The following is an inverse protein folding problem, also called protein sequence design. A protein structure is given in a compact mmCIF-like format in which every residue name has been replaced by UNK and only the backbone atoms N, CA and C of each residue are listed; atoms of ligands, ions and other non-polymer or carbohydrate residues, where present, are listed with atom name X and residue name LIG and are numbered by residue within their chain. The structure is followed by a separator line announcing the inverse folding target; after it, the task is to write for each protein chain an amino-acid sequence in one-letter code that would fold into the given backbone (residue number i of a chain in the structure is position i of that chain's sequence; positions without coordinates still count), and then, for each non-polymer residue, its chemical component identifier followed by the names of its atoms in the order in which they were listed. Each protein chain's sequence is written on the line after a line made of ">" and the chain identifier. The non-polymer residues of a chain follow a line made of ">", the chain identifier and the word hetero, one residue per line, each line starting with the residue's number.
data_IF_366966830896
#
_entry.id   IF_366966830896
#
_cell.length_a   1.000
_cell.length_b   1.000
_cell.length_c   1.000
_cell.angle_alpha   90.00
_cell.angle_beta   90.00
_cell.angle_gamma   90.00
#
_symmetry.space_group_name_H-M   'P 1'
#
loop_
_entity.id
_entity.type
_entity.pdbx_description
1 polymer ?
#
# COMPACT_ATOMS: atom_id res chain seq x y z
N UNK A 1 3.15 -14.88 3.98
CA UNK A 1 4.35 -14.38 3.37
C UNK A 1 4.63 -12.92 3.89
N UNK A 2 5.51 -11.98 4.08
CA UNK A 2 5.48 -10.41 4.52
C UNK A 2 6.03 -10.13 2.93
N UNK A 3 4.94 -8.81 2.80
CA UNK A 3 5.11 -8.33 1.42
C UNK A 3 6.01 -7.84 1.06
N UNK A 4 7.04 -8.03 0.18
CA UNK A 4 8.34 -6.98 0.02
C UNK A 4 8.31 -5.75 0.48
N UNK A 5 9.66 -4.78 0.87
CA UNK A 5 9.75 -3.48 1.70
C UNK A 5 9.17 -2.53 1.05
N UNK A 6 9.73 -2.34 -1.04
CA UNK A 6 9.47 -1.63 -1.69
C UNK A 6 7.88 -1.42 -2.21
N UNK A 7 7.08 -3.14 -1.64
CA UNK A 7 5.80 -2.71 -2.18
C UNK A 7 4.71 -1.90 -0.32
N UNK A 8 5.46 -2.25 0.17
CA UNK A 8 4.94 -1.61 1.35
C UNK A 8 5.24 -0.96 1.62
N UNK A 9 6.35 0.12 1.36
CA UNK A 9 6.57 1.67 1.02
C UNK A 9 5.36 1.98 0.13
N UNK A 10 4.95 1.69 -0.71
CA UNK A 10 4.00 1.72 -2.02
C UNK A 10 2.67 2.26 -0.84
N UNK A 11 2.44 1.48 -0.74
CA UNK A 11 1.30 1.13 0.04
C UNK A 11 1.42 2.29 1.14
N UNK A 12 2.33 2.63 2.14
CA UNK A 12 2.04 3.51 3.11
C UNK A 12 1.67 4.66 2.41
N UNK A 13 2.17 5.46 1.25
CA UNK A 13 2.59 6.74 0.29
C UNK A 13 1.01 6.83 0.04
N UNK A 14 0.38 5.41 -1.00
CA UNK A 14 -1.04 5.86 -1.37
C UNK A 14 -1.72 5.75 0.10
N UNK A 15 -1.72 5.35 1.32
CA UNK A 15 -2.44 5.70 2.73
C UNK A 15 -2.33 7.13 2.80
N UNK A 16 -0.99 7.65 2.83
CA UNK A 16 -1.00 8.95 2.95
C UNK A 16 -1.29 9.71 2.36
N UNK A 17 -1.47 9.77 0.92
CA UNK A 17 -2.20 10.38 -0.59
C UNK A 17 -4.09 10.19 -0.14
N UNK A 18 -4.52 8.99 0.96
CA UNK A 18 -5.77 9.10 0.93
C UNK A 18 -6.28 9.84 2.14
N UNK A 19 -5.14 9.61 3.28
CA UNK A 19 -5.32 10.96 4.44
C UNK A 19 -5.34 12.43 3.76
N UNK A 20 -4.42 12.61 2.91
CA UNK A 20 -4.72 13.73 2.16
C UNK A 20 -5.55 14.55 1.71
N UNK A 21 -6.64 13.19 0.77
CA UNK A 21 -7.66 13.47 0.53
C UNK A 21 -9.11 13.86 1.24
N UNK A 22 -8.95 12.83 2.56
CA UNK A 22 -9.36 13.31 3.46
C UNK A 22 -9.55 14.74 4.28
N UNK A 23 -8.31 14.92 4.25
CA UNK A 23 -7.91 17.01 4.67
C UNK A 23 -8.51 17.70 3.42
N UNK A 24 -8.19 17.13 2.72
CA UNK A 24 -8.84 18.04 1.74
C UNK A 24 -10.03 18.43 1.29
N UNK A 25 -10.89 16.83 1.64
CA UNK A 25 -12.60 17.22 2.03
C UNK A 25 -12.82 18.27 3.19
N UNK A 26 -12.23 17.60 4.63
CA UNK A 26 -12.29 18.98 5.37
C UNK A 26 -12.18 20.40 5.37
N UNK A 27 -11.44 20.80 4.24
CA UNK A 27 -10.76 21.85 4.02
C UNK A 27 -12.02 22.29 2.96
N UNK A 28 -12.94 21.27 2.24
CA UNK A 28 -13.80 22.16 1.70
C UNK A 28 -14.84 22.15 2.18
N UNK A 29 -15.30 21.66 3.30
CA UNK A 29 -16.45 22.07 4.45
C UNK A 29 -16.07 22.91 5.35
N UNK A 30 -15.02 23.58 5.56
CA UNK A 30 -14.51 24.84 6.37
C UNK A 30 -14.70 26.11 5.29
N UNK A 31 -14.59 25.18 3.67
CA UNK A 31 -14.99 26.36 2.81
C UNK A 31 -15.69 26.76 2.71
N UNK A 32 -17.65 26.01 2.96
CA UNK A 32 -18.39 26.24 2.41
C UNK A 32 -19.12 26.80 3.77
N UNK A 33 -18.88 26.32 5.04
CA UNK A 33 -18.89 27.10 5.81
C UNK A 33 -18.72 28.47 6.24
N UNK A 34 -17.47 28.98 5.72
CA UNK A 34 -17.25 30.32 5.77
C UNK A 34 -18.03 31.25 4.66
N UNK A 35 -17.86 30.16 4.00
CA UNK A 35 -18.66 31.12 2.87
C UNK A 35 -19.91 31.59 3.27
N UNK A 36 -20.72 30.83 3.83
CA UNK A 36 -21.96 30.61 4.28
C UNK A 36 -22.06 31.84 5.57
N UNK A 37 -21.53 32.36 6.17
CA UNK A 37 -20.69 33.26 6.96
C UNK A 37 -20.59 34.46 6.32
N UNK A 38 -20.02 34.47 5.47
CA UNK A 38 -19.44 35.45 4.50
C UNK A 38 -20.48 35.97 3.98
N UNK A 39 -21.13 35.07 3.63
CA UNK A 39 -22.85 35.85 2.69
C UNK A 39 -24.09 36.36 3.96
N UNK A 40 -23.62 36.35 4.92
CA UNK A 40 -24.22 36.91 6.23
C UNK A 40 -24.19 37.95 6.69
N UNK A 41 -23.04 38.36 5.82
CA UNK A 41 -22.25 40.35 6.59
C UNK A 41 -21.14 39.96 7.03
N UNK A 42 -20.51 39.04 7.22
CA UNK A 42 -19.61 38.21 8.35
C UNK A 42 -18.46 39.15 7.49
N UNK A 43 -17.68 40.00 7.01
CA UNK A 43 -16.26 40.46 5.90
C UNK A 43 -15.12 40.17 7.10
N UNK A 44 -15.63 39.57 8.16
CA UNK A 44 -13.32 39.93 9.01
C UNK A 44 -13.46 38.00 8.74
N UNK A 45 -14.00 37.22 8.22
CA UNK A 45 -14.13 35.83 7.64
C UNK A 45 -13.01 35.50 6.16
N UNK A 46 -13.19 36.72 5.26
CA UNK A 46 -12.30 36.69 3.91
C UNK A 46 -11.14 36.42 4.76
N UNK A 47 -10.20 37.14 4.75
CA UNK A 47 -9.28 36.33 5.04
C UNK A 47 -8.97 35.17 4.92
N UNK A 48 -9.65 33.91 5.95
CA UNK A 48 -9.70 32.88 6.17
C UNK A 48 -10.36 32.18 4.97
N UNK A 49 -11.61 32.50 4.46
CA UNK A 49 -11.78 31.98 3.44
C UNK A 49 -10.73 31.86 2.21
N UNK A 50 -9.73 32.68 1.67
CA UNK A 50 -9.05 33.13 0.94
C UNK A 50 -7.86 31.78 0.76
N UNK A 51 -7.26 31.94 2.30
CA UNK A 51 -6.20 31.20 2.75
C UNK A 51 -6.93 29.15 2.65
N UNK A 52 -8.33 29.40 2.95
CA UNK A 52 -8.77 27.95 3.01
C UNK A 52 -8.61 27.49 1.36
N UNK A 53 -9.14 28.19 1.12
CA UNK A 53 -9.62 28.03 -1.04
C UNK A 53 -7.65 27.50 -1.46
N UNK A 54 -7.32 28.78 -0.79
CA UNK A 54 -5.50 28.50 -1.69
C UNK A 54 -5.09 26.93 -1.18
N UNK A 55 -5.43 26.84 0.29
CA UNK A 55 -4.87 24.79 0.76
C UNK A 55 -5.28 24.62 0.13
N UNK A 56 -6.79 24.41 -0.36
CA UNK A 56 -7.53 23.33 -0.74
C UNK A 56 -7.16 22.87 -2.39
N UNK A 57 -6.91 24.08 -3.13
CA UNK A 57 -6.38 24.18 -4.54
C UNK A 57 -5.02 23.56 -4.43
N UNK A 58 -3.65 23.65 -3.47
CA UNK A 58 -2.62 23.71 -3.38
C UNK A 58 -2.65 22.17 -3.25
N UNK A 59 -3.19 21.35 -2.14
CA UNK A 59 -3.29 20.19 -1.78
C UNK A 59 -3.90 19.81 -3.01
N UNK A 60 -4.98 20.06 -3.50
CA UNK A 60 -5.70 19.13 -4.75
C UNK A 60 -4.60 19.07 -5.82
N UNK A 61 -4.03 20.28 -6.05
CA UNK A 61 -2.46 19.87 -7.07
C UNK A 61 -1.55 18.97 -6.47
N UNK A 62 -1.14 18.71 -5.29
CA UNK A 62 -0.67 17.79 -4.76
C UNK A 62 -0.70 16.39 -4.82
N UNK A 63 -1.88 15.98 -4.18
CA UNK A 63 -2.33 14.86 -4.20
C UNK A 63 -2.71 14.42 -5.88
N UNK A 64 -3.19 15.44 -6.98
CA UNK A 64 -3.23 14.88 -8.24
C UNK A 64 -1.68 14.55 -8.57
N UNK A 65 -0.90 15.47 -8.31
CA UNK A 65 0.94 15.01 -8.91
C UNK A 65 1.33 13.82 -7.86
N UNK A 66 0.76 13.64 -7.52
CA UNK A 66 1.28 12.30 -6.13
C UNK A 66 0.80 10.91 -6.54
N UNK A 67 -0.68 10.95 -6.92
CA UNK A 67 -1.48 10.09 -7.50
C UNK A 67 -0.90 9.69 -8.86
N UNK A 68 -0.35 10.82 -9.94
CA UNK A 68 -0.11 10.67 -11.14
C UNK A 68 1.40 9.62 -11.00
N UNK A 69 2.00 10.33 -9.93
CA UNK A 69 3.12 9.46 -10.08
C UNK A 69 3.57 7.98 -9.82
N UNK A 70 2.13 7.43 -8.94
CA UNK A 70 1.85 6.54 -8.37
C UNK A 70 1.59 5.89 -9.49
N UNK A 71 0.80 5.96 -10.15
CA UNK A 71 0.00 5.10 -11.03
C UNK A 71 1.33 5.01 -12.32
N UNK A 72 1.92 6.16 -12.71
CA UNK A 72 3.54 5.81 -13.79
C UNK A 72 4.44 5.20 -13.03
N UNK A 73 4.54 4.37 -11.41
CA UNK A 73 5.40 3.83 -10.95
C UNK A 73 4.70 2.51 -11.37
N UNK A 74 3.17 2.23 -10.93
CA UNK A 74 3.03 0.93 -11.16
C UNK A 74 2.64 0.46 -12.62
N UNK A 75 2.48 1.36 -13.48
CA UNK A 75 2.59 1.34 -14.81
C UNK A 75 4.41 0.90 -15.14
N UNK A 76 5.27 1.35 -14.81
CA UNK A 76 6.55 0.71 -14.84
C UNK A 76 7.15 -0.42 -14.37
N UNK A 77 6.17 -0.53 -13.16
CA UNK A 77 6.30 -1.89 -12.46
C UNK A 77 5.29 -3.12 -12.93
N UNK A 78 4.73 -2.58 -13.56
CA UNK A 78 3.52 -3.94 -14.13
C UNK A 78 4.66 -4.22 -15.88
N UNK A 79 5.25 -5.29 -15.91
CA UNK A 79 6.02 -6.37 -16.39
C UNK A 79 6.85 -6.55 -16.21
N UNK A 80 7.83 -5.57 -15.46
CA UNK A 80 8.84 -5.90 -14.86
C UNK A 80 9.16 -6.76 -12.93
N UNK A 81 8.91 -7.69 -13.42
CA UNK A 81 9.37 -8.88 -12.90
C UNK A 81 8.51 -8.74 -10.93
N UNK A 82 8.47 -7.44 -10.79
CA UNK A 82 8.09 -7.08 -9.29
C UNK A 82 6.58 -7.64 -8.62
N UNK A 83 5.76 -7.02 -9.41
CA UNK A 83 4.16 -7.43 -9.53
C UNK A 83 3.57 -8.62 -10.72
N UNK A 84 2.83 -9.60 -9.90
CA UNK A 84 2.42 -10.25 -10.88
C UNK A 84 1.84 -9.67 -11.62
N UNK A 85 1.77 -9.88 -13.27
CA UNK A 85 0.79 -9.62 -14.00
C UNK A 85 -0.83 -9.16 -13.67
N UNK A 86 -1.00 -8.10 -13.80
CA UNK A 86 -2.46 -7.41 -13.37
C UNK A 86 -3.46 -7.85 -13.77
N UNK A 87 -3.63 -8.95 -14.65
CA UNK A 87 -4.82 -9.62 -15.76
C UNK A 87 -5.09 -11.12 -14.96
N UNK A 88 -4.26 -11.40 -13.86
CA UNK A 88 -4.24 -13.18 -13.69
C UNK A 88 -4.80 -12.94 -12.09
N UNK A 89 -6.39 -13.43 -12.20
CA UNK A 89 -6.99 -13.34 -10.51
C UNK A 89 -6.03 -14.42 -9.93
N UNK A 90 -6.52 -13.68 -8.37
CA UNK A 90 -5.45 -14.25 -7.19
C UNK A 90 -5.83 -15.92 -6.77
N UNK A 91 -4.71 -16.81 -7.71
CA UNK A 91 -5.05 -18.06 -7.59
C UNK A 91 -4.09 -18.38 -5.97
N UNK A 92 -4.81 -19.44 -5.77
CA UNK A 92 -4.00 -20.17 -4.92
C UNK A 92 -2.74 -20.02 -4.76
N UNK A 93 -2.00 -18.79 -3.92
CA UNK A 93 -0.76 -18.85 -3.71
C UNK A 93 -0.15 -19.82 -2.66
N UNK A 94 0.43 -20.91 -2.37
CA UNK A 94 0.72 -21.99 -1.17
C UNK A 94 0.71 -22.96 -1.52
N UNK A 95 0.26 -23.75 -2.31
CA UNK A 95 0.00 -25.18 -2.66
C UNK A 95 1.44 -25.70 -3.06
N UNK A 96 2.66 -25.04 -3.63
CA UNK A 96 3.72 -25.22 -3.93
C UNK A 96 4.60 -25.08 -3.21
N UNK A 97 4.69 -24.58 -2.13
CA UNK A 97 5.46 -24.21 -1.27
C UNK A 97 4.92 -25.47 0.18
N UNK A 98 3.79 -25.45 0.26
CA UNK A 98 3.10 -26.45 1.17
C UNK A 98 3.70 -27.91 0.77
N UNK A 99 3.58 -28.10 -0.44
CA UNK A 99 3.86 -29.64 -1.23
C UNK A 99 5.82 -29.94 -0.50
N UNK A 100 6.38 -28.40 -0.86
CA UNK A 100 7.58 -28.64 -0.91
C UNK A 100 8.43 -28.99 0.62
N UNK A 101 7.99 -28.06 1.22
CA UNK A 101 8.19 -28.56 2.93
C UNK A 101 7.50 -30.02 3.33
N UNK A 102 6.59 -30.42 2.63
CA UNK A 102 6.28 -31.34 3.26
C UNK A 102 7.28 -32.41 2.78
N UNK A 103 7.80 -32.57 1.38
CA UNK A 103 8.78 -33.57 1.20
C UNK A 103 10.15 -33.35 1.60
N UNK A 104 10.49 -31.89 1.98
CA UNK A 104 12.02 -31.63 2.74
C UNK A 104 11.66 -32.38 4.22
N UNK A 105 10.20 -32.04 5.10
CA UNK A 105 10.18 -33.13 6.57
C UNK A 105 10.32 -34.36 6.15
N UNK A 106 9.96 -35.11 5.16
CA UNK A 106 10.08 -36.62 4.85
C UNK A 106 11.13 -37.01 4.59
N UNK A 107 12.42 -36.26 3.58
CA UNK A 107 13.56 -36.16 3.05
C UNK A 107 14.30 -36.52 4.86
N UNK A 108 13.82 -35.12 5.38
CA UNK A 108 14.61 -35.10 6.58
C UNK A 108 14.25 -36.23 7.71
N UNK A 109 13.41 -36.76 7.79
CA UNK A 109 13.17 -37.66 8.53
C UNK A 109 13.61 -39.46 8.51
N UNK A 110 14.24 -39.39 7.28
CA UNK A 110 14.86 -40.63 6.44
C UNK A 110 16.24 -40.63 6.39
N UNK A 111 16.72 -39.27 6.63
CA UNK A 111 17.77 -38.90 6.67
C UNK A 111 18.31 -39.41 8.30
N UNK A 112 17.66 -39.09 9.06
CA UNK A 112 17.75 -39.35 10.53
C UNK A 112 17.78 -40.72 11.13
N UNK A 113 16.55 -41.62 10.41
CA UNK A 113 16.55 -43.02 10.51
C UNK A 113 17.72 -43.15 9.97
N UNK A 114 18.22 -43.29 8.83
CA UNK A 114 19.72 -43.74 8.25
C UNK A 114 20.71 -43.26 9.22
N UNK A 115 20.65 -42.31 9.56
CA UNK A 115 22.02 -42.08 10.64
C UNK A 115 21.77 -42.49 11.88
N UNK A 116 20.64 -42.94 12.34
CA UNK A 116 20.72 -44.01 13.21
C UNK A 116 21.27 -45.40 13.15
N UNK A 117 20.67 -46.06 11.66
CA UNK A 117 20.85 -47.31 11.72
C UNK A 117 22.52 -47.49 11.58
N UNK A 118 23.82 -46.40 11.14
CA UNK A 118 24.60 -46.85 11.03
C UNK A 118 25.20 -46.56 12.43
N UNK A 119 24.73 -45.67 13.61
CA UNK A 119 25.26 -46.30 15.42
C UNK A 119 25.18 -47.49 15.75
N UNK A 120 24.16 -48.20 14.98
CA UNK A 120 23.76 -49.46 15.90
C UNK A 120 24.13 -50.83 15.35
N UNK A 121 25.07 -50.75 14.09
CA UNK A 121 25.77 -51.45 13.48
C UNK A 121 27.84 -51.61 13.99
N UNK A 122 28.06 -49.97 14.57
CA UNK A 122 29.09 -49.76 14.81
C UNK A 122 29.47 -50.29 16.19
N UNK A 123 28.24 -50.99 17.26
CA UNK A 123 28.91 -51.52 18.74
C UNK A 123 28.55 -53.03 18.35
#
# INVERSE_FOLDING_TARGET
>A
MPQPEYIQERLQNLEDIDIKVCKMLHEASQIVFTFGELKRGNTTLKPQFESHVSTFYTDLETVHNSLRNEVKLLDENIGTRLLPITNVNKKAVGQDDEKLIEQIALLKKVLNDQSNDQKVVNL
#
